data_IF_008523165417
#
_entry.id   IF_008523165417
#
_cell.length_a   1.000
_cell.length_b   1.000
_cell.length_c   1.000
_cell.angle_alpha   90.00
_cell.angle_beta   90.00
_cell.angle_gamma   90.00
#
_symmetry.space_group_name_H-M   'P 1'
#
loop_
_entity.id
_entity.type
_entity.pdbx_description
1 polymer ?
#
# COMPACT_ATOMS: atom_id res chain seq x y z
N UNK A 1 5.63 -0.90 8.64
CA UNK A 1 6.78 -2.01 7.49
C UNK A 1 7.86 -3.00 8.01
N UNK A 2 8.29 -3.92 7.79
CA UNK A 2 9.83 -4.15 8.35
C UNK A 2 10.61 -3.29 7.56
N UNK A 3 11.27 -3.14 8.57
CA UNK A 3 12.48 -2.08 8.14
C UNK A 3 13.70 -3.13 7.68
N UNK A 4 14.74 -2.38 7.68
CA UNK A 4 16.26 -3.09 7.38
C UNK A 4 16.45 -3.38 5.81
N UNK A 5 15.89 -3.12 4.93
CA UNK A 5 15.56 -3.17 3.24
C UNK A 5 14.89 -4.55 2.99
N UNK A 6 13.87 -5.34 4.44
CA UNK A 6 12.90 -6.10 4.22
C UNK A 6 12.27 -5.85 3.06
N UNK A 7 11.45 -4.65 3.36
CA UNK A 7 10.57 -4.47 2.72
C UNK A 7 11.02 -4.54 1.34
N UNK A 8 12.01 -3.71 0.70
CA UNK A 8 12.52 -3.05 -0.62
C UNK A 8 12.35 -4.87 -1.46
N UNK A 9 12.66 -5.77 -0.72
CA UNK A 9 13.44 -6.90 -1.40
C UNK A 9 12.50 -7.95 -1.56
N UNK A 10 11.02 -7.72 -0.58
CA UNK A 10 9.44 -8.72 -0.90
C UNK A 10 8.85 -7.78 -1.08
N UNK A 11 9.10 -6.96 -2.08
CA UNK A 11 7.78 -5.42 -2.70
C UNK A 11 7.58 -5.78 -3.87
N UNK A 12 7.86 -6.64 -4.75
CA UNK A 12 7.91 -7.06 -6.32
C UNK A 12 6.62 -6.61 -6.95
N UNK A 13 5.86 -7.97 -5.78
CA UNK A 13 4.01 -7.13 -6.01
C UNK A 13 3.69 -6.36 -6.38
N UNK A 14 3.96 -5.08 -5.16
CA UNK A 14 3.76 -4.03 -5.26
C UNK A 14 3.99 -3.38 -6.45
N UNK A 15 5.25 -3.26 -7.04
CA UNK A 15 6.03 -2.50 -8.29
C UNK A 15 5.07 -3.38 -9.26
N UNK A 16 4.65 -4.80 -9.40
CA UNK A 16 3.92 -5.09 -10.42
C UNK A 16 2.79 -4.60 -10.71
N UNK A 17 1.77 -4.36 -9.46
CA UNK A 17 1.03 -3.14 -9.76
C UNK A 17 1.22 -1.89 -9.40
N UNK A 18 2.27 -1.43 -9.59
CA UNK A 18 2.51 0.15 -9.92
C UNK A 18 2.37 0.01 -11.37
N UNK A 19 3.65 -0.71 -12.02
CA UNK A 19 4.05 -0.45 -13.51
C UNK A 19 2.66 -0.78 -14.29
N UNK A 20 1.74 -1.46 -13.56
CA UNK A 20 0.11 -0.95 -14.81
C UNK A 20 -0.11 0.19 -14.27
N UNK A 21 -0.44 0.70 -13.83
CA UNK A 21 -0.73 2.14 -13.76
C UNK A 21 0.47 3.20 -14.00
N UNK A 22 1.50 2.89 -13.64
CA UNK A 22 2.88 3.97 -14.78
C UNK A 22 2.84 4.60 -15.61
N UNK A 23 2.00 3.97 -16.79
CA UNK A 23 2.24 5.04 -18.06
C UNK A 23 1.03 6.25 -18.13
N UNK A 24 -0.20 5.82 -17.11
CA UNK A 24 -0.84 7.12 -17.05
C UNK A 24 -0.28 8.37 -16.44
N UNK A 25 0.63 8.34 -15.24
CA UNK A 25 1.24 8.96 -14.60
C UNK A 25 2.30 9.66 -15.25
N UNK A 26 3.27 8.79 -16.25
CA UNK A 26 4.22 9.02 -17.33
C UNK A 26 3.34 10.06 -18.45
N UNK A 27 2.23 10.18 -18.98
CA UNK A 27 1.75 10.88 -19.78
C UNK A 27 1.02 12.23 -19.46
N UNK A 28 0.41 12.06 -17.58
CA UNK A 28 0.00 13.06 -17.20
C UNK A 28 1.59 14.01 -16.81
N UNK A 29 2.46 13.70 -16.66
CA UNK A 29 3.60 14.50 -16.37
C UNK A 29 4.64 14.87 -17.93
N UNK A 30 3.98 14.19 -18.99
CA UNK A 30 4.96 14.83 -20.17
C UNK A 30 3.60 15.96 -20.58
N UNK A 31 2.23 15.84 -20.39
CA UNK A 31 1.43 16.58 -20.49
C UNK A 31 1.68 18.20 -19.96
N UNK A 32 2.49 18.11 -18.37
CA UNK A 32 2.63 18.79 -17.62
C UNK A 32 3.79 20.25 -18.00
N UNK A 33 4.72 19.11 -18.56
CA UNK A 33 5.95 19.58 -18.77
C UNK A 33 5.62 20.49 -20.30
N UNK A 34 4.83 20.12 -21.21
CA UNK A 34 4.62 20.72 -21.80
C UNK A 34 4.49 22.51 -21.96
N UNK A 35 3.45 23.31 -20.32
CA UNK A 35 3.01 24.24 -20.13
C UNK A 35 3.68 24.16 -18.37
N UNK A 36 5.00 24.58 -18.82
CA UNK A 36 5.88 25.31 -17.38
C UNK A 36 5.18 26.07 -16.70
N UNK A 37 4.66 27.39 -17.32
CA UNK A 37 4.76 28.44 -17.01
C UNK A 37 5.86 28.88 -16.48
N UNK A 38 5.44 29.94 -15.25
CA UNK A 38 6.45 30.33 -14.20
C UNK A 38 7.00 29.89 -13.17
N UNK A 39 7.22 28.49 -13.43
CA UNK A 39 7.85 27.54 -12.91
C UNK A 39 9.56 27.72 -12.33
N UNK A 40 9.79 27.45 -11.46
CA UNK A 40 11.36 27.73 -11.03
C UNK A 40 11.79 26.32 -10.82
N UNK A 41 11.25 24.78 -10.22
CA UNK A 41 11.40 23.74 -10.17
C UNK A 41 9.77 22.85 -9.80
N UNK A 42 9.96 21.68 -10.29
CA UNK A 42 9.01 20.86 -10.32
C UNK A 42 8.89 20.38 -8.33
N UNK A 43 8.36 19.98 -7.92
CA UNK A 43 8.04 18.99 -6.82
C UNK A 43 6.77 18.33 -6.93
N UNK A 44 7.38 16.99 -6.49
CA UNK A 44 7.06 15.87 -6.66
C UNK A 44 6.80 14.55 -4.86
N UNK A 45 5.84 14.10 -4.79
CA UNK A 45 5.66 13.42 -3.54
C UNK A 45 4.90 12.11 -3.89
N UNK A 46 5.89 11.50 -2.94
CA UNK A 46 5.34 10.07 -2.98
C UNK A 46 4.76 9.62 -1.71
N UNK A 47 3.92 9.39 -1.43
CA UNK A 47 2.90 9.20 -0.37
C UNK A 47 2.63 7.77 0.73
N UNK A 48 3.07 7.84 1.61
CA UNK A 48 3.78 6.00 1.84
C UNK A 48 4.47 5.21 1.61
N UNK A 49 5.86 5.97 0.91
CA UNK A 49 7.14 5.57 0.19
C UNK A 49 7.69 4.41 1.44
N UNK A 50 7.53 3.71 2.56
CA UNK A 50 8.20 3.12 3.33
C UNK A 50 9.56 3.51 2.90
N UNK A 51 11.15 2.09 3.03
CA UNK A 51 12.17 2.48 2.52
C UNK A 51 12.40 3.02 1.07
N UNK A 52 11.50 3.21 0.44
CA UNK A 52 11.64 4.28 -0.93
C UNK A 52 12.20 3.65 -2.08
N UNK A 53 12.24 1.76 -2.10
CA UNK A 53 12.33 1.77 -3.44
C UNK A 53 11.44 1.54 -4.81
N UNK A 54 10.23 1.49 -4.06
CA UNK A 54 9.30 1.67 -5.61
C UNK A 54 8.79 2.89 -6.07
N UNK A 55 8.37 3.84 -4.55
CA UNK A 55 8.36 5.23 -4.74
C UNK A 55 9.38 5.95 -6.16
N UNK A 56 11.49 5.37 -5.12
CA UNK A 56 12.38 5.94 -6.44
C UNK A 56 12.04 5.31 -7.63
N UNK A 57 11.60 4.55 -8.19
CA UNK A 57 11.36 3.97 -9.15
C UNK A 57 10.88 4.42 -10.41
N UNK A 58 9.20 4.41 -9.49
CA UNK A 58 8.23 5.63 -10.10
C UNK A 58 8.54 6.79 -10.45
N UNK A 59 8.94 7.61 -9.29
CA UNK A 59 9.60 8.64 -9.83
C UNK A 59 10.45 9.07 -10.75
N UNK A 60 11.33 8.61 -10.45
CA UNK A 60 12.29 8.20 -12.06
C UNK A 60 11.84 8.27 -13.04
N UNK A 61 10.51 7.42 -13.95
CA UNK A 61 9.83 7.52 -14.75
C UNK A 61 9.14 9.10 -15.07
N UNK A 62 8.21 9.43 -13.75
CA UNK A 62 8.07 10.67 -13.45
C UNK A 62 9.02 11.94 -14.55
N UNK A 63 9.82 11.65 -13.65
CA UNK A 63 11.42 12.76 -13.91
C UNK A 63 11.65 12.63 -15.23
N UNK A 64 11.72 11.10 -15.84
CA UNK A 64 12.19 11.21 -17.17
C UNK A 64 11.28 11.61 -18.26
N UNK A 65 10.19 11.68 -17.83
CA UNK A 65 8.69 12.40 -18.54
C UNK A 65 8.80 13.30 -18.85
N UNK A 66 9.11 14.34 -17.55
CA UNK A 66 9.22 15.86 -16.98
C UNK A 66 9.75 16.37 -17.89
N UNK A 67 11.36 15.79 -18.53
CA UNK A 67 12.89 15.59 -18.69
C UNK A 67 12.38 16.73 -20.26
N UNK A 68 11.46 15.58 -20.96
CA UNK A 68 11.42 15.70 -22.33
C UNK A 68 10.83 16.97 -22.89
N UNK A 69 10.22 17.48 -22.32
CA UNK A 69 10.08 19.36 -22.25
C UNK A 69 10.36 20.21 -21.44
N UNK A 70 10.98 19.67 -20.33
CA UNK A 70 11.65 21.01 -19.19
C UNK A 70 12.68 20.33 -18.71
N UNK A 71 13.88 21.44 -18.48
CA UNK A 71 15.35 21.45 -17.93
C UNK A 71 15.01 21.62 -16.33
N UNK A 72 13.98 21.93 -15.64
CA UNK A 72 13.75 22.67 -14.78
C UNK A 72 14.45 22.01 -13.31
N UNK A 73 14.75 22.15 -12.50
CA UNK A 73 15.23 21.29 -10.95
C UNK A 73 13.79 20.34 -10.44
N UNK A 74 14.43 19.31 -10.04
CA UNK A 74 12.86 18.83 -9.51
C UNK A 74 13.76 18.28 -7.97
N UNK A 75 12.46 18.60 -7.33
CA UNK A 75 12.34 18.44 -5.97
C UNK A 75 11.45 17.24 -5.60
N UNK A 76 12.23 16.26 -4.69
CA UNK A 76 11.45 15.05 -4.81
C UNK A 76 11.03 14.89 -3.02
N UNK A 77 9.71 14.42 -2.75
CA UNK A 77 9.58 14.55 -1.09
C UNK A 77 9.05 13.13 -1.01
N UNK A 78 9.65 12.26 -0.04
CA UNK A 78 9.32 11.00 0.71
C UNK A 78 8.53 11.28 1.87
N UNK A 79 7.21 11.09 1.31
CA UNK A 79 6.78 10.76 2.85
C UNK A 79 6.44 9.33 3.43
N UNK A 80 6.10 9.51 4.80
CA UNK A 80 5.43 8.52 5.70
C UNK A 80 5.12 8.48 6.98
N UNK A 81 4.87 7.58 7.56
CA UNK A 81 4.61 8.06 9.01
C UNK A 81 6.27 8.29 10.19
N UNK A 82 6.06 8.86 10.92
CA UNK A 82 7.20 9.18 11.72
C UNK A 82 8.27 8.13 12.23
N UNK A 83 7.42 6.61 12.74
CA UNK A 83 8.19 5.38 13.21
C UNK A 83 8.47 4.74 11.50
N UNK A 84 8.26 5.09 10.78
CA UNK A 84 9.19 4.70 9.49
C UNK A 84 10.86 4.59 9.78
N UNK A 85 11.37 3.56 8.83
CA UNK A 85 12.80 3.46 8.68
C UNK A 85 13.65 4.29 7.93
N UNK A 86 13.68 5.88 8.73
CA UNK A 86 14.01 7.07 7.61
C UNK A 86 15.33 6.45 7.36
N UNK A 87 16.08 5.67 8.04
CA UNK A 87 17.51 5.41 8.29
C UNK A 87 17.92 4.88 6.67
N UNK A 88 16.98 3.51 6.61
CA UNK A 88 16.85 2.84 5.11
C UNK A 88 16.52 3.84 3.91
N UNK A 89 15.34 4.19 4.13
CA UNK A 89 15.27 5.23 2.88
C UNK A 89 16.34 6.24 2.49
N UNK A 90 17.03 7.02 3.56
CA UNK A 90 18.14 7.61 3.11
C UNK A 90 19.45 6.82 2.87
N UNK A 91 19.34 5.74 2.67
CA UNK A 91 20.27 4.66 2.25
C UNK A 91 20.14 4.37 0.67
N UNK A 92 18.54 4.01 0.30
CA UNK A 92 18.26 4.06 -0.79
C UNK A 92 18.63 5.52 -1.38
N UNK A 93 17.84 6.79 -1.22
CA UNK A 93 18.12 7.94 -1.80
C UNK A 93 19.78 8.40 -1.83
N UNK A 94 20.87 8.03 -1.30
CA UNK A 94 21.81 8.94 -1.25
C UNK A 94 22.87 6.94 -1.12
N UNK A 95 22.98 6.31 -2.11
CA UNK A 95 23.40 4.95 -1.55
C UNK A 95 25.01 5.14 -2.70
N UNK A 96 25.60 4.52 -1.25
CA UNK A 96 27.39 4.40 -1.80
C UNK A 96 28.10 4.21 -3.40
N UNK A 97 27.06 3.16 -4.04
CA UNK A 97 27.39 3.73 -5.03
C UNK A 97 26.29 4.29 -6.28
N UNK A 98 26.75 4.77 -7.36
CA UNK A 98 25.43 5.08 -8.44
C UNK A 98 24.74 6.39 -7.88
N UNK A 99 23.46 6.06 -8.33
CA UNK A 99 22.80 7.70 -8.02
C UNK A 99 20.93 6.65 -7.99
N UNK A 100 20.20 7.09 -7.34
CA UNK A 100 18.94 6.79 -6.77
C UNK A 100 18.23 7.46 -8.02
N UNK A 101 18.98 8.54 -8.79
CA UNK A 101 18.09 9.15 -9.76
C UNK A 101 18.90 9.70 -10.76
N UNK A 102 18.26 8.92 -12.17
CA UNK A 102 19.15 8.44 -13.51
C UNK A 102 19.22 9.75 -14.14
N UNK A 103 18.00 11.18 -13.75
CA UNK A 103 18.48 12.55 -13.54
C UNK A 103 18.93 12.92 -13.32
N UNK A 104 20.00 14.42 -13.55
CA UNK A 104 20.32 15.38 -12.96
C UNK A 104 19.85 16.26 -12.21
N UNK A 105 19.88 17.28 -11.06
CA UNK A 105 19.34 18.00 -10.61
C UNK A 105 17.68 17.90 -9.85
N UNK A 106 18.04 16.55 -9.40
CA UNK A 106 17.02 16.18 -8.29
C UNK A 106 17.14 16.03 -7.41
N UNK A 107 16.63 16.89 -6.31
CA UNK A 107 16.67 17.22 -4.73
C UNK A 107 15.70 16.28 -3.95
N UNK A 108 16.04 15.01 -3.37
CA UNK A 108 15.12 14.53 -2.54
C UNK A 108 15.04 14.75 -1.39
N UNK A 109 13.93 14.67 -0.30
CA UNK A 109 14.06 15.09 0.98
C UNK A 109 12.86 13.89 1.84
N UNK A 110 13.19 13.92 2.79
CA UNK A 110 11.81 13.23 3.85
C UNK A 110 10.92 13.81 4.30
N UNK A 111 9.78 13.71 4.34
CA UNK A 111 8.66 14.55 4.90
C UNK A 111 8.04 13.39 5.94
N UNK A 112 8.00 13.90 7.28
CA UNK A 112 7.41 13.01 8.38
C UNK A 112 5.88 12.84 8.53
N UNK A 113 5.10 12.20 8.42
CA UNK A 113 3.32 12.62 8.87
C UNK A 113 2.27 12.14 8.47
N UNK A 114 1.34 12.34 8.20
CA UNK A 114 0.10 10.80 8.14
C UNK A 114 -0.04 11.45 7.08
N UNK A 115 -0.60 10.12 5.75
CA UNK A 115 -0.74 10.79 4.35
C UNK A 115 -2.32 11.47 4.49
N UNK A 116 -3.71 11.00 5.78
CA UNK A 116 -4.47 11.57 5.84
C UNK A 116 -4.19 13.65 6.39
N UNK A 117 -3.43 13.88 7.22
CA UNK A 117 -2.99 15.25 7.10
C UNK A 117 -2.41 15.52 5.77
N UNK A 118 -2.08 17.48 6.41
CA UNK A 118 -1.17 17.97 5.30
C UNK A 118 -0.14 17.77 4.94
N UNK A 119 0.98 18.02 4.14
CA UNK A 119 2.17 17.30 3.73
C UNK A 119 2.84 17.89 3.55
N UNK A 120 2.72 19.17 2.66
CA UNK A 120 3.16 20.20 1.73
C UNK A 120 2.34 21.72 1.73
N UNK A 121 2.96 22.49 1.66
CA UNK A 121 2.37 23.69 1.79
C UNK A 121 0.99 24.20 0.88
N UNK A 122 0.32 24.78 0.69
CA UNK A 122 -0.72 25.08 -0.55
C UNK A 122 -0.08 25.17 -1.57
N UNK A 123 -0.35 24.47 -2.75
CA UNK A 123 -0.32 25.08 -3.97
C UNK A 123 1.34 25.02 -4.53
N UNK A 124 1.55 23.62 -3.51
CA UNK A 124 3.26 23.74 -3.86
C UNK A 124 3.80 21.94 -4.45
N UNK A 125 2.74 21.41 -4.83
CA UNK A 125 2.79 20.00 -5.23
C UNK A 125 2.53 19.97 -6.63
N UNK A 126 3.51 19.96 -7.83
CA UNK A 126 3.05 19.25 -9.18
C UNK A 126 2.24 18.00 -9.30
N UNK A 127 3.08 17.08 -9.03
CA UNK A 127 2.44 15.59 -9.01
C UNK A 127 2.50 14.98 -7.39
N UNK A 128 1.48 14.10 -7.00
CA UNK A 128 1.26 13.42 -5.87
C UNK A 128 1.09 11.92 -6.54
N UNK A 129 1.55 10.83 -5.69
CA UNK A 129 1.47 9.56 -5.74
C UNK A 129 1.36 8.89 -4.30
N UNK A 130 0.56 7.97 -4.69
CA UNK A 130 0.35 6.99 -3.23
C UNK A 130 -0.14 5.44 -4.18
N UNK A 131 0.66 4.51 -3.27
CA UNK A 131 0.68 2.90 -3.72
C UNK A 131 0.41 2.31 -2.36
N UNK A 132 -0.09 2.06 -2.02
CA UNK A 132 -0.87 1.16 -1.04
C UNK A 132 -1.68 1.75 0.02
N UNK A 133 -0.40 2.55 0.17
CA UNK A 133 -0.39 3.49 1.95
C UNK A 133 -1.83 3.62 2.79
N UNK A 134 -2.70 4.13 1.52
CA UNK A 134 -3.97 4.54 2.37
C UNK A 134 -5.23 3.51 2.30
N UNK A 135 -5.10 2.46 1.93
CA UNK A 135 -5.34 1.36 2.74
C UNK A 135 -5.44 1.12 3.73
N UNK A 136 -4.39 1.63 4.76
CA UNK A 136 -3.99 1.16 6.09
C UNK A 136 -5.33 2.46 6.31
N UNK A 137 -5.95 2.22 7.67
CA UNK A 137 -6.57 3.28 8.64
C UNK A 137 -5.75 3.90 9.30
N UNK A 138 -6.08 5.50 9.65
CA UNK A 138 -5.88 5.74 10.25
C UNK A 138 -5.78 6.30 11.32
N UNK A 139 -6.91 5.34 11.83
CA UNK A 139 -7.09 4.69 13.05
C UNK A 139 -7.95 3.32 13.57
N UNK A 140 -7.40 2.69 14.31
CA UNK A 140 -7.96 1.39 14.44
C UNK A 140 -9.20 1.67 14.91
N UNK A 141 -10.47 1.48 14.84
CA UNK A 141 -12.02 1.66 15.26
C UNK A 141 -11.70 0.96 16.01
N UNK A 142 -12.44 1.24 17.48
CA UNK A 142 -12.46 0.39 18.82
C UNK A 142 -13.73 -0.56 18.47
N UNK A 143 -13.37 -1.62 17.51
CA UNK A 143 -14.32 -2.78 17.36
C UNK A 143 -13.63 -4.03 17.09
N UNK A 144 -14.00 -5.23 17.41
CA UNK A 144 -13.58 -6.36 17.99
C UNK A 144 -13.70 -7.09 17.24
N UNK A 145 -13.08 -7.82 16.29
CA UNK A 145 -13.40 -8.42 15.29
C UNK A 145 -12.92 -10.23 15.99
N UNK A 146 -13.87 -10.88 17.25
CA UNK A 146 -13.03 -11.92 17.50
C UNK A 146 -13.07 -13.21 16.96
N UNK A 147 -13.42 -13.35 15.57
CA UNK A 147 -13.26 -14.66 14.76
C UNK A 147 -12.76 -14.36 13.94
N UNK A 148 -11.76 -13.03 13.46
CA UNK A 148 -11.31 -13.18 12.29
C UNK A 148 -9.79 -11.82 12.56
N UNK A 149 -8.66 -11.51 11.58
CA UNK A 149 -7.64 -10.48 11.99
C UNK A 149 -7.83 -9.78 10.80
N UNK A 150 -9.03 -9.67 9.97
CA UNK A 150 -9.76 -8.32 9.04
C UNK A 150 -10.80 -7.92 9.11
N UNK A 151 -11.18 -6.85 8.54
CA UNK A 151 -12.86 -6.43 8.89
C UNK A 151 -13.41 -6.71 7.23
N UNK A 152 -12.91 -7.49 6.36
CA UNK A 152 -13.31 -7.93 5.56
C UNK A 152 -13.86 -9.27 4.92
N UNK A 153 -13.53 -9.87 6.03
CA UNK A 153 -13.87 -11.43 6.55
C UNK A 153 -12.76 -12.10 5.58
N UNK A 154 -12.76 -14.04 5.98
CA UNK A 154 -12.23 -14.57 5.24
C UNK A 154 -12.70 -14.79 3.84
N UNK A 155 -11.62 -15.28 2.95
CA UNK A 155 -12.22 -15.52 1.79
C UNK A 155 -12.87 -16.85 1.45
N UNK A 156 -13.69 -16.88 0.08
CA UNK A 156 -14.39 -18.32 0.03
C UNK A 156 -14.32 -19.14 0.34
N UNK A 157 -13.21 -19.82 -0.25
CA UNK A 157 -12.38 -21.15 -0.01
C UNK A 157 -11.30 -21.76 1.34
N UNK A 158 -11.42 -20.56 1.87
CA UNK A 158 -10.61 -20.61 3.40
C UNK A 158 -10.76 -20.75 4.41
N UNK A 159 -12.80 -20.86 4.49
CA UNK A 159 -12.88 -20.36 6.17
C UNK A 159 -12.91 -21.71 7.11
N UNK A 160 -11.92 -21.61 8.14
CA UNK A 160 -11.72 -22.35 9.41
C UNK A 160 -13.26 -22.39 10.37
N UNK A 161 -13.48 -23.44 10.73
CA UNK A 161 -14.81 -23.48 11.60
C UNK A 161 -15.03 -22.28 12.42
N UNK A 162 -16.31 -21.62 12.67
CA UNK A 162 -16.21 -20.73 13.33
C UNK A 162 -15.85 -19.08 12.85
N UNK A 163 -14.74 -18.79 12.01
CA UNK A 163 -13.80 -17.83 11.96
C UNK A 163 -15.01 -17.14 10.21
N UNK A 164 -15.27 -15.88 11.14
CA UNK A 164 -16.30 -14.87 9.97
C UNK A 164 -16.27 -13.83 10.14
N UNK A 165 -16.78 -12.89 9.91
CA UNK A 165 -16.81 -11.21 10.30
C UNK A 165 -18.49 -10.78 9.61
N UNK A 166 -19.19 -10.14 10.58
CA UNK A 166 -20.75 -9.62 10.03
C UNK A 166 -20.36 -8.42 9.64
N UNK A 167 -21.30 -8.13 8.86
CA UNK A 167 -21.48 -6.72 8.78
C UNK A 167 -21.72 -5.48 9.40
N UNK A 168 -22.06 -5.89 10.57
CA UNK A 168 -22.16 -5.25 12.29
C UNK A 168 -20.61 -4.21 12.40
N UNK A 169 -19.86 -5.86 12.41
CA UNK A 169 -18.74 -5.80 13.08
C UNK A 169 -17.70 -5.04 11.83
N UNK A 170 -17.66 -5.23 10.39
CA UNK A 170 -17.44 -4.19 9.30
C UNK A 170 -17.97 -2.75 9.43
N UNK A 171 -18.53 -2.55 9.92
CA UNK A 171 -19.43 -1.17 9.34
C UNK A 171 -18.29 0.10 10.27
N UNK A 172 -17.87 -0.34 11.41
CA UNK A 172 -17.18 0.70 12.11
C UNK A 172 -15.76 1.28 10.91
N UNK A 173 -15.21 -0.08 10.17
CA UNK A 173 -13.65 0.20 9.41
C UNK A 173 -14.28 0.96 8.40
N UNK A 174 -15.59 0.54 7.77
CA UNK A 174 -15.96 1.18 6.71
C UNK A 174 -16.46 2.96 6.58
N UNK A 175 -16.76 3.25 7.68
CA UNK A 175 -16.64 4.03 7.66
C UNK A 175 -15.62 5.37 8.03
N UNK A 176 -14.79 4.40 8.87
CA UNK A 176 -13.46 5.04 9.44
C UNK A 176 -12.60 5.06 8.01
N UNK A 177 -12.65 4.13 7.25
CA UNK A 177 -11.81 4.40 5.59
C UNK A 177 -12.75 4.92 4.84
N UNK A 178 -13.95 5.68 4.82
CA UNK A 178 -14.44 6.40 3.86
C UNK A 178 -14.08 7.93 4.45
N UNK A 179 -14.14 8.32 5.91
CA UNK A 179 -13.61 9.63 6.79
C UNK A 179 -12.29 10.23 5.65
N UNK A 180 -11.15 8.84 6.37
CA UNK A 180 -9.70 8.91 5.95
C UNK A 180 -9.82 8.97 4.90
N UNK A 181 -10.12 8.61 3.51
CA UNK A 181 -10.24 8.94 2.34
C UNK A 181 -10.37 10.27 2.15
N UNK A 182 -11.48 10.69 2.40
CA UNK A 182 -12.21 12.28 2.56
C UNK A 182 -11.25 13.02 3.08
N UNK A 183 -10.49 13.19 3.74
CA UNK A 183 -9.20 14.07 4.16
C UNK A 183 -8.22 13.90 3.68
N UNK A 184 -7.70 12.57 2.92
CA UNK A 184 -6.51 12.58 2.10
C UNK A 184 -7.00 13.49 1.06
N UNK A 185 -8.10 12.97 0.18
CA UNK A 185 -8.41 13.89 -0.86
C UNK A 185 -8.66 15.28 -0.52
N UNK A 186 -9.21 16.21 0.73
CA UNK A 186 -8.97 17.50 0.95
C UNK A 186 -7.82 17.75 1.23
N UNK A 187 -6.72 17.41 1.65
CA UNK A 187 -5.52 17.52 1.98
C UNK A 187 -4.68 17.96 0.69
N UNK A 188 -4.86 16.83 -0.46
CA UNK A 188 -4.34 16.79 -1.43
C UNK A 188 -5.01 18.11 -2.31
N UNK A 189 -6.04 18.46 -2.11
CA UNK A 189 -7.03 19.65 -2.79
C UNK A 189 -5.93 20.93 -2.59
N UNK A 190 -5.51 20.85 -1.27
CA UNK A 190 -4.87 22.05 -1.19
C UNK A 190 -3.84 21.99 -1.57
N UNK A 191 -2.65 21.05 -1.76
CA UNK A 191 -1.19 20.69 -1.51
C UNK A 191 -0.95 21.11 -2.78
N UNK A 192 -2.07 20.48 -3.76
CA UNK A 192 -1.39 20.37 -5.37
C UNK A 192 -1.67 21.87 -6.16
N UNK A 193 -0.72 22.47 -7.15
CA UNK A 193 -0.44 23.45 -7.87
C UNK A 193 -2.14 23.16 -8.83
N UNK A 194 -2.94 24.25 -9.42
CA UNK A 194 -3.23 24.35 -10.33
C UNK A 194 -3.26 23.55 -12.01
N UNK A 195 -3.42 22.37 -12.25
CA UNK A 195 -2.93 21.30 -13.34
C UNK A 195 -2.20 20.31 -12.85
N UNK A 196 -2.03 20.53 -11.48
CA UNK A 196 -1.17 19.30 -10.92
C UNK A 196 -2.13 17.97 -10.77
N UNK A 197 -1.46 17.01 -10.25
CA UNK A 197 -1.80 15.24 -10.82
C UNK A 197 -1.59 14.56 -9.41
N UNK A 198 -2.06 13.71 -9.57
CA UNK A 198 -2.52 12.80 -8.24
C UNK A 198 -3.01 11.70 -9.09
N UNK A 199 -1.85 10.43 -8.98
CA UNK A 199 -2.00 9.13 -9.06
C UNK A 199 -2.61 8.50 -7.40
N UNK A 200 -3.63 7.43 -7.16
CA UNK A 200 -4.03 6.81 -6.10
C UNK A 200 -4.31 5.43 -6.68
N UNK A 201 -2.93 4.57 -6.27
CA UNK A 201 -3.32 2.89 -6.32
C UNK A 201 -3.11 2.51 -5.42
N UNK A 202 -4.42 1.38 -5.05
CA UNK A 202 -4.59 0.76 -3.54
C UNK A 202 -4.66 -0.78 -3.93
N UNK A 203 -4.60 -1.87 -2.56
CA UNK A 203 -5.11 -2.86 -2.90
C UNK A 203 -7.06 -2.61 -2.69
N UNK A 204 -7.23 -3.43 -3.53
CA UNK A 204 -8.77 -3.05 -3.36
C UNK A 204 -9.79 -4.47 -3.72
N UNK A 205 -11.09 -4.76 -3.96
CA UNK A 205 -11.83 -5.58 -4.29
C UNK A 205 -12.75 -5.11 -5.42
N UNK A 206 -13.09 -6.39 -6.13
CA UNK A 206 -14.12 -6.24 -7.13
C UNK A 206 -15.74 -7.48 -6.86
N UNK A 207 -16.24 -7.67 -7.76
CA UNK A 207 -17.61 -8.49 -6.96
C UNK A 207 -16.85 -9.85 -6.91
N UNK A 208 -15.97 -10.56 -7.47
CA UNK A 208 -15.27 -12.12 -7.49
C UNK A 208 -13.86 -12.03 -6.57
N UNK A 209 -13.09 -11.12 -6.12
CA UNK A 209 -12.25 -11.01 -5.45
C UNK A 209 -12.18 -10.12 -4.85
N UNK A 210 -11.16 -10.30 -3.51
CA UNK A 210 -10.77 -9.22 -2.63
C UNK A 210 -8.93 -9.77 -2.61
N UNK A 211 -7.83 -8.45 -2.57
CA UNK A 211 -6.92 -8.83 -2.47
C UNK A 211 -6.56 -9.58 -1.09
N UNK A 212 -7.55 -9.41 0.00
CA UNK A 212 -6.92 -9.58 1.33
C UNK A 212 -7.35 -11.26 1.62
N UNK A 213 -8.20 -12.39 0.04
CA UNK A 213 -8.14 -13.63 0.07
C UNK A 213 -7.25 -14.01 0.26
N UNK A 214 -7.24 -15.35 0.53
CA UNK A 214 -6.22 -16.15 0.72
C UNK A 214 -4.86 -15.93 1.28
N UNK A 215 -4.08 -14.68 1.57
CA UNK A 215 -3.20 -14.12 2.13
C UNK A 215 -3.17 -13.79 3.35
N UNK A 216 -4.61 -13.24 4.03
CA UNK A 216 -5.14 -13.33 5.27
C UNK A 216 -5.53 -14.26 6.29
N UNK A 217 -6.06 -15.46 4.78
CA UNK A 217 -6.33 -16.60 5.47
C UNK A 217 -5.60 -17.27 5.93
N UNK A 218 -4.57 -17.12 5.37
CA UNK A 218 -3.33 -18.55 5.96
C UNK A 218 -2.63 -17.63 6.71
N UNK A 219 -2.43 -16.52 7.25
CA UNK A 219 -1.98 -15.65 8.43
C UNK A 219 -2.83 -16.11 9.35
N UNK A 220 -4.07 -15.64 9.42
CA UNK A 220 -5.33 -16.17 10.63
C UNK A 220 -4.75 -17.66 10.81
N UNK A 221 -4.97 -18.15 9.88
CA UNK A 221 -4.75 -19.97 9.73
C UNK A 221 -3.45 -20.78 11.00
N UNK A 222 -2.53 -19.74 10.23
CA UNK A 222 -1.38 -20.34 11.23
C UNK A 222 -1.34 -19.45 12.07
N UNK A 223 -1.87 -18.25 12.75
CA UNK A 223 -1.92 -17.84 14.14
C UNK A 223 -3.02 -18.67 15.51
N UNK A 224 -3.93 -19.26 14.64
CA UNK A 224 -4.67 -20.47 15.25
C UNK A 224 -3.89 -21.23 15.69
N UNK A 225 -3.13 -22.20 14.82
CA UNK A 225 -2.06 -23.33 14.78
C UNK A 225 -1.60 -22.85 16.16
N UNK A 226 -0.75 -21.62 16.35
CA UNK A 226 -0.04 -21.52 17.24
C UNK A 226 -0.57 -21.48 18.38
N UNK A 227 -2.28 -20.93 18.49
CA UNK A 227 -2.92 -20.99 19.75
C UNK A 227 -3.12 -22.26 20.34
N UNK A 228 -4.44 -22.73 19.13
CA UNK A 228 -3.79 -24.87 19.36
C UNK A 228 -3.10 -25.19 20.17
N UNK A 229 -1.85 -25.13 19.48
CA UNK A 229 -0.39 -25.52 20.54
C UNK A 229 -0.17 -25.03 21.47
N UNK A 230 -1.02 -23.73 22.43
CA UNK A 230 -0.68 -23.41 23.42
C UNK A 230 0.59 -22.28 23.45
N UNK A 231 1.16 -21.99 22.15
CA UNK A 231 2.38 -21.14 21.93
C UNK A 231 1.52 -19.49 21.57
N UNK A 232 0.45 -19.46 21.44
CA UNK A 232 0.28 -18.02 21.55
C UNK A 232 -1.47 -17.66 22.24
N UNK A 233 -1.24 -17.12 23.72
CA UNK A 233 -2.45 -16.75 23.94
C UNK A 233 -4.18 -16.69 23.16
N UNK A 234 -4.96 -17.03 23.46
CA UNK A 234 -6.14 -16.80 22.54
C UNK A 234 -6.80 -15.53 22.76
N UNK A 235 -6.74 -14.54 23.81
CA UNK A 235 -6.95 -13.48 23.68
C UNK A 235 -5.88 -12.32 22.68
N UNK A 236 -5.14 -12.68 22.58
CA UNK A 236 -3.82 -11.91 21.62
C UNK A 236 -4.65 -12.38 20.18
N UNK A 237 -4.97 -13.82 19.49
CA UNK A 237 -5.86 -13.50 18.32
C UNK A 237 -7.13 -12.97 18.34
N UNK A 238 -7.86 -13.00 19.03
CA UNK A 238 -9.18 -12.41 19.32
C UNK A 238 -8.98 -10.59 19.30
N UNK A 239 -7.87 -10.62 20.03
CA UNK A 239 -7.69 -8.88 20.13
C UNK A 239 -6.80 -8.40 18.51
N UNK A 240 -6.14 -8.87 17.78
CA UNK A 240 -5.60 -8.68 16.99
C UNK A 240 -6.63 -8.56 15.41
N UNK A 241 -6.48 -7.08 15.26
CA UNK A 241 -6.85 -6.19 14.15
C UNK A 241 -5.90 -5.45 13.00
N UNK A 242 -5.66 -5.75 12.13
CA UNK A 242 -5.25 -5.15 10.82
C UNK A 242 -6.43 -3.96 10.49
N UNK A 243 -5.35 -2.81 11.04
CA UNK A 243 -6.33 -1.60 10.93
C UNK A 243 -6.26 -1.20 9.10
N UNK A 244 -6.49 -2.16 8.26
CA UNK A 244 -6.34 -2.03 6.66
C UNK A 244 -8.10 -2.58 6.48
N UNK A 245 -8.55 -1.70 5.12
CA UNK A 245 -9.39 -1.71 4.75
C UNK A 245 -9.74 -1.83 2.60
N UNK A 246 -9.69 -2.31 2.12
CA UNK A 246 -9.72 -2.99 1.09
C UNK A 246 -10.91 -2.51 0.26
N UNK A 247 -10.92 -1.36 -0.39
CA UNK A 247 -11.91 -0.54 -1.41
C UNK A 247 -12.46 -1.14 -2.55
N UNK A 248 -13.28 -0.96 -2.58
CA UNK A 248 -13.89 -0.72 -4.31
C UNK A 248 -13.55 0.16 -5.20
N UNK A 249 -14.07 0.09 -6.53
CA UNK A 249 -13.41 1.30 -7.34
C UNK A 249 -14.46 2.49 -6.82
N UNK A 250 -15.59 2.06 -6.68
CA UNK A 250 -16.63 3.00 -6.63
C UNK A 250 -16.67 3.92 -4.98
N UNK A 251 -16.20 3.08 -3.76
CA UNK A 251 -15.65 2.99 -2.87
C UNK A 251 -14.47 4.49 -2.89
N UNK A 252 -13.50 3.97 -3.89
CA UNK A 252 -12.44 5.24 -3.92
C UNK A 252 -12.61 6.52 -4.51
N UNK A 253 -13.46 6.68 -5.16
CA UNK A 253 -14.43 7.37 -5.72
C UNK A 253 -15.21 8.37 -5.41
N UNK A 254 -15.77 7.49 -4.34
CA UNK A 254 -17.29 8.19 -3.54
C UNK A 254 -16.49 9.71 -3.61
N UNK A 255 -15.41 9.82 -2.45
CA UNK A 255 -15.51 11.61 -1.93
C UNK A 255 -15.57 12.18 -3.16
N UNK A 256 -14.61 11.92 -4.49
CA UNK A 256 -15.07 13.13 -5.54
C UNK A 256 -16.64 13.17 -6.19
N UNK A 257 -16.90 11.95 -6.42
CA UNK A 257 -18.27 11.99 -6.82
C UNK A 257 -19.44 13.01 -5.84
N UNK A 258 -19.64 12.89 -4.23
CA UNK A 258 -20.08 13.24 -3.73
C UNK A 258 -20.27 14.68 -2.84
N UNK A 259 -18.97 14.69 -2.77
CA UNK A 259 -18.58 16.15 -1.61
C UNK A 259 -18.27 17.25 -3.06
N UNK A 260 -19.36 17.77 -2.91
CA UNK A 260 -19.39 18.72 -4.01
C UNK A 260 -17.91 20.29 -4.03
N UNK A 261 -17.49 20.37 -3.04
CA UNK A 261 -16.21 20.78 -2.62
C UNK A 261 -15.07 20.07 -3.65
N UNK A 262 -15.14 18.60 -3.65
CA UNK A 262 -13.93 18.18 -3.95
C UNK A 262 -13.81 18.13 -5.36
N UNK A 263 -15.37 17.49 -6.08
CA UNK A 263 -16.02 17.71 -7.45
C UNK A 263 -15.22 18.71 -8.36
N UNK A 264 -15.15 20.30 -7.75
CA UNK A 264 -15.16 21.29 -8.07
C UNK A 264 -13.55 21.36 -8.23
N UNK A 265 -12.71 20.81 -7.50
CA UNK A 265 -11.41 20.87 -7.08
C UNK A 265 -10.64 20.07 -8.57
N UNK A 266 -11.29 18.79 -8.15
CA UNK A 266 -10.96 17.65 -9.03
C UNK A 266 -11.21 17.02 -10.32
N UNK A 267 -10.83 17.24 -11.40
CA UNK A 267 -11.06 16.28 -12.52
C UNK A 267 -10.79 14.89 -12.88
N UNK A 268 -11.86 14.01 -12.66
CA UNK A 268 -11.09 12.73 -13.20
C UNK A 268 -10.79 12.68 -14.47
N UNK A 269 -9.12 12.22 -14.35
CA UNK A 269 -8.87 11.46 -15.75
C UNK A 269 -8.90 10.29 -16.00
N UNK A 270 -9.14 9.53 -15.00
CA UNK A 270 -8.56 8.19 -15.54
C UNK A 270 -8.93 7.22 -13.40
N UNK A 271 -9.56 5.95 -14.34
CA UNK A 271 -10.23 5.23 -12.80
C UNK A 271 -10.01 3.89 -13.76
N UNK A 272 -9.89 2.86 -12.61
CA UNK A 272 -9.89 1.23 -13.26
C UNK A 272 -9.57 0.82 -11.82
N UNK A 273 -10.50 -0.47 -12.13
CA UNK A 273 -10.12 -1.64 -10.60
C UNK A 273 -10.00 -2.79 -12.29
N UNK A 274 -8.52 -3.56 -11.69
CA UNK A 274 -7.46 -4.04 -12.58
C UNK A 274 -7.17 -5.31 -11.51
N UNK A 275 -7.71 -6.51 -11.84
CA UNK A 275 -6.35 -7.57 -11.31
C UNK A 275 -5.17 -7.66 -11.89
N UNK A 276 -4.04 -7.41 -11.07
CA UNK A 276 -2.48 -7.33 -11.63
C UNK A 276 -1.80 -8.83 -11.32
N UNK A 277 -0.72 -8.91 -12.76
CA UNK A 277 0.42 -10.50 -11.94
C UNK A 277 0.39 -10.24 -11.27
N UNK A 278 0.44 -11.33 -10.24
CA UNK A 278 0.95 -11.71 -9.18
C UNK A 278 2.52 -13.01 -9.76
N UNK A 279 3.61 -11.72 -9.44
CA UNK A 279 4.88 -12.41 -9.60
C UNK A 279 5.38 -14.14 -9.63
N UNK A 280 5.09 -14.22 -7.95
CA UNK A 280 5.00 -15.51 -7.60
C UNK A 280 4.03 -16.74 -8.35
N UNK A 281 2.96 -16.29 -8.26
CA UNK A 281 2.14 -16.98 -9.06
C UNK A 281 2.25 -17.42 -10.62
N UNK A 282 2.73 -16.36 -10.94
CA UNK A 282 3.57 -16.46 -12.77
C UNK A 282 4.69 -17.64 -12.46
N UNK A 283 5.79 -17.40 -11.88
CA UNK A 283 6.48 -18.65 -11.27
C UNK A 283 6.23 -19.49 -10.96
N UNK A 284 5.09 -19.95 -10.03
CA UNK A 284 4.50 -21.25 -9.96
C UNK A 284 4.05 -21.66 -10.73
N UNK A 285 3.17 -21.14 -12.15
CA UNK A 285 3.01 -21.67 -13.28
C UNK A 285 3.81 -21.90 -14.46
N UNK A 286 4.96 -21.56 -14.41
CA UNK A 286 5.87 -22.08 -15.23
C UNK A 286 6.83 -22.97 -14.76
N UNK A 287 7.13 -23.04 -13.15
CA UNK A 287 7.93 -23.76 -12.60
C UNK A 287 7.44 -25.02 -11.94
N UNK A 288 6.26 -25.14 -11.55
CA UNK A 288 5.34 -25.98 -10.70
C UNK A 288 6.04 -26.06 -9.41
N UNK A 289 7.19 -25.16 -9.34
CA UNK A 289 8.33 -25.06 -7.77
C UNK A 289 7.46 -24.88 -6.21
N UNK A 290 6.45 -25.45 -5.77
CA UNK A 290 5.48 -24.91 -4.73
C UNK A 290 6.53 -24.33 -3.28
N UNK A 291 7.47 -24.61 -3.63
CA UNK A 291 8.38 -24.51 -2.08
C UNK A 291 8.88 -22.70 -2.32
N UNK A 292 9.62 -22.55 -3.69
CA UNK A 292 9.86 -21.69 -4.03
C UNK A 292 9.00 -20.64 -4.07
N UNK A 293 7.53 -20.80 -4.35
CA UNK A 293 6.55 -19.80 -4.24
C UNK A 293 5.90 -19.65 -3.04
N UNK A 294 6.19 -20.76 -1.96
CA UNK A 294 5.47 -20.14 -0.97
C UNK A 294 6.39 -19.27 0.46
N UNK A 295 7.89 -19.68 -0.28
CA UNK A 295 8.73 -18.92 0.02
C UNK A 295 8.67 -17.44 -0.06
N UNK A 296 7.89 -17.09 -1.66
CA UNK A 296 7.97 -15.60 -2.05
C UNK A 296 6.96 -15.03 -1.40
N UNK A 297 5.83 -16.05 -1.08
CA UNK A 297 4.34 -15.21 -0.91
C UNK A 297 4.66 -15.43 0.53
N UNK A 298 5.25 -16.22 1.15
CA UNK A 298 5.47 -15.78 2.68
C UNK A 298 6.46 -14.69 3.33
N UNK A 299 7.16 -14.25 2.20
CA UNK A 299 8.29 -13.21 2.30
C UNK A 299 7.18 -11.39 1.94
N UNK A 300 6.90 -12.15 0.94
CA UNK A 300 6.05 -10.76 0.37
C UNK A 300 4.74 -10.10 1.90
N UNK A 301 4.52 -11.16 3.01
CA UNK A 301 3.35 -11.16 3.51
C UNK A 301 4.01 -10.95 4.89
N UNK A 302 5.03 -11.14 5.08
CA UNK A 302 5.63 -11.00 6.36
C UNK A 302 6.11 -9.67 6.43
N UNK A 303 6.56 -8.81 4.68
CA UNK A 303 7.03 -7.23 4.95
C UNK A 303 6.15 -6.14 5.19
N UNK A 304 5.01 -6.37 5.07
CA UNK A 304 3.76 -5.66 5.50
C UNK A 304 3.34 -6.07 6.52
N UNK A 305 3.19 -7.17 7.26
CA UNK A 305 2.49 -7.59 8.36
C UNK A 305 3.14 -7.89 9.45
N UNK A 306 4.39 -8.14 9.58
CA UNK A 306 5.14 -8.08 11.14
C UNK A 306 5.37 -7.15 12.08
N UNK A 307 5.40 -5.87 11.48
CA UNK A 307 5.35 -4.55 12.60
C UNK A 307 4.17 -4.59 13.02
N UNK A 308 3.03 -5.18 12.69
CA UNK A 308 1.92 -5.35 13.19
C UNK A 308 1.31 -6.21 14.53
N UNK A 309 1.81 -7.52 13.62
CA UNK A 309 1.59 -8.73 14.29
C UNK A 309 2.79 -8.51 16.14
N UNK A 310 3.86 -7.50 15.64
CA UNK A 310 5.29 -7.75 16.96
C UNK A 310 4.42 -6.63 17.65
N UNK A 311 3.59 -5.45 17.50
CA UNK A 311 2.96 -4.86 17.84
C UNK A 311 1.83 -5.21 18.86
N UNK A 312 1.47 -6.06 18.71
CA UNK A 312 0.37 -7.02 19.22
C UNK A 312 0.80 -7.95 20.27
N UNK A 313 1.95 -8.70 20.34
CA UNK A 313 2.63 -9.32 21.26
C UNK A 313 2.56 -8.66 22.63
N UNK A 314 2.07 -9.64 23.41
CA UNK A 314 2.30 -9.44 25.01
C UNK A 314 3.93 -9.42 24.99
N UNK A 315 4.74 -8.56 26.13
CA UNK A 315 5.49 -8.00 26.37
C UNK A 315 6.98 -9.28 26.82
N UNK A 316 6.26 -10.38 27.47
CA UNK A 316 6.37 -12.00 27.86
C UNK A 316 6.91 -12.76 26.81
N UNK A 317 6.41 -12.44 25.37
CA UNK A 317 6.35 -12.88 24.42
C UNK A 317 7.71 -12.20 23.84
N UNK A 318 8.66 -13.44 23.32
CA UNK A 318 9.52 -12.91 22.44
C UNK A 318 9.06 -12.96 21.03
N UNK A 319 9.09 -11.33 20.51
CA UNK A 319 8.58 -11.20 19.08
C UNK A 319 9.27 -11.54 18.20
N UNK A 320 10.44 -12.27 18.46
CA UNK A 320 11.65 -12.63 17.56
C UNK A 320 10.77 -14.37 16.67
N UNK A 321 10.69 -15.25 18.20
CA UNK A 321 10.81 -16.52 18.18
C UNK A 321 9.17 -16.73 17.55
N UNK A 322 8.26 -16.09 18.21
CA UNK A 322 7.02 -15.71 18.05
C UNK A 322 6.75 -16.18 16.52
N UNK A 323 7.17 -14.88 15.89
CA UNK A 323 6.74 -14.41 14.49
C UNK A 323 7.66 -15.01 13.31
N UNK A 324 8.58 -15.74 13.86
CA UNK A 324 9.37 -16.67 12.75
C UNK A 324 8.57 -18.35 13.16
N UNK A 325 8.16 -18.78 14.05
CA UNK A 325 6.95 -19.47 14.09
C UNK A 325 5.75 -19.71 13.49
N UNK A 326 5.39 -18.53 13.53
CA UNK A 326 4.28 -18.22 12.68
C UNK A 326 4.19 -17.44 11.28
N UNK A 327 5.22 -16.92 10.76
CA UNK A 327 5.78 -17.14 9.21
C UNK A 327 6.28 -18.58 8.92
N UNK A 328 6.80 -19.27 9.36
CA UNK A 328 7.12 -20.86 8.92
C UNK A 328 5.84 -21.55 8.91
N UNK A 329 5.05 -21.75 9.61
CA UNK A 329 3.96 -22.29 9.86
C UNK A 329 2.99 -21.44 8.45
N UNK A 330 2.99 -20.13 8.30
CA UNK A 330 3.15 -19.84 6.68
C UNK A 330 3.20 -20.61 5.79
N UNK A 331 4.21 -20.78 5.39
CA UNK A 331 5.02 -21.36 4.33
C UNK A 331 4.55 -22.95 4.58
N UNK A 332 4.16 -23.92 5.17
CA UNK A 332 4.48 -25.11 5.48
C UNK A 332 2.72 -24.96 5.23
N UNK A 333 2.00 -24.24 5.34
CA UNK A 333 0.24 -24.33 4.96
C UNK A 333 -0.14 -24.11 3.54
N UNK A 334 1.08 -23.22 2.86
CA UNK A 334 1.00 -22.71 1.86
C UNK A 334 1.59 -24.33 0.76
N UNK A 335 2.55 -24.76 1.25
CA UNK A 335 3.02 -26.24 0.36
C UNK A 335 2.16 -27.14 0.66
N UNK A 336 1.20 -27.16 1.27
CA UNK A 336 0.39 -28.52 2.14
C UNK A 336 -1.14 -28.29 1.11
N UNK A 337 -1.55 -26.58 1.19
CA UNK A 337 -3.07 -26.54 0.76
C UNK A 337 -2.66 -25.38 -0.33
N UNK A 338 -2.00 -25.40 -1.53
CA UNK A 338 -1.96 -24.18 -2.39
C UNK A 338 -3.21 -23.62 -2.88
N UNK A 339 -4.21 -24.39 -3.31
CA UNK A 339 -5.53 -23.95 -4.26
C UNK A 339 -6.10 -23.26 -2.83
N UNK A 340 -6.33 -23.61 -1.66
CA UNK A 340 -6.90 -23.28 -0.41
C UNK A 340 -6.45 -21.40 -0.24
N UNK A 341 -5.22 -21.38 -0.37
CA UNK A 341 -5.29 -19.78 0.12
C UNK A 341 -4.49 -19.23 -1.62
N UNK A 342 -5.25 -19.66 -2.63
CA UNK A 342 -5.40 -18.69 -3.77
C UNK A 342 -5.19 -17.76 -3.64
N UNK A 343 -4.21 -16.15 -4.09
CA UNK A 343 -3.90 -15.33 -3.85
C UNK A 343 -3.80 -14.25 -5.37
N UNK A 344 -5.63 -13.02 -5.38
CA UNK A 344 -5.78 -12.35 -6.63
C UNK A 344 -5.19 -11.01 -6.15
N UNK A 345 -4.55 -10.60 -6.94
CA UNK A 345 -4.03 -9.01 -6.60
C UNK A 345 -4.88 -7.91 -7.22
N UNK A 346 -6.31 -7.43 -6.72
CA UNK A 346 -7.24 -6.49 -7.28
C UNK A 346 -6.56 -5.26 -6.48
N UNK A 347 -6.12 -4.35 -8.03
CA UNK A 347 -6.02 -3.01 -7.88
C UNK A 347 -6.81 -1.69 -8.39
N UNK A 348 -7.15 -1.16 -7.51
CA UNK A 348 -8.04 0.26 -7.87
C UNK A 348 -7.48 1.19 -7.68
N UNK A 349 -7.58 2.42 -8.85
CA UNK A 349 -6.63 3.42 -9.01
C UNK A 349 -7.60 4.03 -9.70
N UNK A 350 -7.08 5.66 -9.62
CA UNK A 350 -7.48 6.68 -9.77
C UNK A 350 -6.32 7.74 -10.17
N UNK A 351 -6.54 8.51 -11.47
CA UNK A 351 -6.07 9.41 -12.08
C UNK A 351 -6.34 10.82 -11.58
N UNK A 352 -5.89 11.86 -11.18
CA UNK A 352 -7.01 13.23 -11.00
C UNK A 352 -5.99 14.13 -11.54
N UNK A 353 -6.73 15.37 -12.16
CA UNK A 353 -5.96 16.61 -12.16
C UNK A 353 -6.77 17.37 -11.29
N UNK A 354 -5.69 18.11 -10.48
CA UNK A 354 -6.68 19.91 -9.90
C UNK A 354 -6.61 20.69 -11.23
N UNK A 355 -7.85 21.07 -10.99
CA UNK A 355 -9.14 22.46 -11.47
C UNK A 355 -7.54 23.95 -11.25
#
# INVERSE_FOLDING_TARGET
MKGGGYYDAHSQEQRAALDVFLPWLQQAAAELSQSPGHRISWSLMDIGSSEGGNAIYALNHVISALRKNSPLPVRVFFDDLPTNDFNHLFANLFPAHGAAFEQADVFPAAVAGSAFGRLAPPRSLEVATTFNAIAFLEKRPDAPLPHYILPMGPGPGAPRAGVSVTEVEREPFRLQAAEDLRRFYRARAQELTSGGKLLVQVFGRDEQHCTSYGIYDVLSDALLDEVEAGRLPQDVYERLVFPIYFRTLDELLAPIKADGSLRKVFRLDRFESREVPVPFNTALTATGDRTAWARSYTGFLRAFTESILAAALPDDISPLDALDRVYQRVGERLVAEPARYEFHYISVATLLTRL
#
